data_IF_592427627985
#
_entry.id   IF_592427627985
#
_cell.length_a   1.000
_cell.length_b   1.000
_cell.length_c   1.000
_cell.angle_alpha   90.00
_cell.angle_beta   90.00
_cell.angle_gamma   90.00
#
_symmetry.space_group_name_H-M   'P 1'
#
loop_
_entity.id
_entity.type
_entity.pdbx_description
1 polymer ?
#
# COMPACT_ATOMS: atom_id res chain seq x y z
N UNK A 1 -5.53 19.08 7.15
CA UNK A 1 -6.28 19.65 5.64
C UNK A 1 -4.55 19.63 5.13
N UNK A 2 -3.68 18.76 4.22
CA UNK A 2 -2.37 19.47 3.72
C UNK A 2 -2.72 20.09 2.50
N UNK A 3 -1.83 20.71 1.96
CA UNK A 3 -1.95 21.98 1.19
C UNK A 3 -1.87 20.79 -0.33
N UNK A 4 -1.73 20.83 -1.34
CA UNK A 4 -1.61 20.23 -2.91
C UNK A 4 -0.50 20.31 -3.23
N UNK A 5 0.95 19.77 -3.45
CA UNK A 5 2.11 20.56 -3.63
C UNK A 5 2.27 20.48 -4.96
N UNK A 6 3.31 21.40 -5.35
CA UNK A 6 3.47 21.94 -6.70
C UNK A 6 4.53 22.39 -7.08
N UNK A 7 5.69 22.55 -6.27
CA UNK A 7 7.00 22.11 -5.97
C UNK A 7 7.78 20.73 -5.83
N UNK A 8 9.15 20.42 -6.62
CA UNK A 8 9.61 19.46 -6.11
C UNK A 8 9.93 18.77 -4.55
N UNK A 9 9.69 19.88 -3.69
CA UNK A 9 10.63 20.08 -2.53
C UNK A 9 9.16 20.04 -1.47
N UNK A 10 8.29 20.35 -2.22
CA UNK A 10 6.77 20.16 -1.04
C UNK A 10 6.35 18.56 -1.67
N UNK A 11 6.16 18.18 -2.76
CA UNK A 11 6.57 16.83 -2.92
C UNK A 11 7.04 15.74 -2.18
N UNK A 12 8.98 15.97 -2.20
CA UNK A 12 8.97 15.29 -1.10
C UNK A 12 9.17 15.35 -0.19
N UNK A 13 8.32 16.29 0.34
CA UNK A 13 7.52 16.85 2.28
C UNK A 13 6.46 15.87 2.53
N UNK A 14 5.55 15.36 1.38
CA UNK A 14 4.24 14.73 1.22
C UNK A 14 4.89 13.59 1.29
N UNK A 15 5.77 13.20 0.69
CA UNK A 15 6.06 11.62 0.19
C UNK A 15 7.03 11.01 1.49
N UNK A 16 7.50 12.09 2.36
CA UNK A 16 8.29 11.44 3.47
C UNK A 16 6.68 11.51 4.60
N UNK A 17 6.00 12.28 4.91
CA UNK A 17 4.90 11.91 5.44
C UNK A 17 3.88 10.67 4.98
N UNK A 18 3.59 10.43 3.74
CA UNK A 18 3.40 9.60 3.36
C UNK A 18 4.18 8.07 3.88
N UNK A 19 5.22 8.20 3.79
CA UNK A 19 6.11 7.13 4.03
C UNK A 19 5.85 6.54 5.50
N UNK A 20 5.92 7.78 6.82
CA UNK A 20 5.39 7.42 8.07
C UNK A 20 4.26 6.89 8.17
N UNK A 21 2.88 7.31 7.54
CA UNK A 21 1.66 6.85 7.75
C UNK A 21 0.49 7.33 8.51
N UNK A 22 0.80 9.00 8.68
CA UNK A 22 -0.25 9.41 9.34
C UNK A 22 -0.92 10.25 8.46
N UNK A 23 -2.09 10.25 8.70
CA UNK A 23 -2.84 11.45 8.49
C UNK A 23 -3.18 10.97 6.77
N UNK A 24 -3.77 9.85 6.61
CA UNK A 24 -3.61 9.31 5.08
C UNK A 24 -5.00 10.05 4.35
N UNK A 25 -6.08 10.23 5.44
CA UNK A 25 -6.87 11.32 4.19
C UNK A 25 -6.37 12.28 3.73
N UNK A 26 -6.49 13.14 4.57
CA UNK A 26 -5.21 14.30 3.91
C UNK A 26 -4.39 14.72 2.94
N UNK A 27 -3.27 12.80 3.31
CA UNK A 27 -2.12 12.97 2.24
C UNK A 27 -3.03 12.38 1.28
N UNK A 28 -3.74 11.51 1.13
CA UNK A 28 -3.94 11.21 -0.38
C UNK A 28 -4.87 12.27 -1.19
N UNK A 29 -5.61 12.85 -0.38
CA UNK A 29 -6.26 14.40 -0.39
C UNK A 29 -5.45 15.50 -1.68
N UNK A 30 -3.64 15.70 -0.80
CA UNK A 30 -2.46 16.18 -1.18
C UNK A 30 -2.48 15.29 -2.59
N UNK A 31 -1.95 14.05 -2.52
CA UNK A 31 -1.56 13.39 -3.89
C UNK A 31 -2.52 13.76 -5.15
N UNK A 32 -3.44 13.80 -4.73
CA UNK A 32 -4.65 13.41 -6.05
C UNK A 32 -4.80 14.44 -6.31
N UNK A 33 -4.64 15.43 -5.57
CA UNK A 33 -4.65 17.01 -6.17
C UNK A 33 -3.42 17.96 -6.12
N UNK A 34 -2.25 17.70 -6.22
CA UNK A 34 -0.83 17.95 -6.24
C UNK A 34 -0.89 17.79 -8.17
N UNK A 35 0.24 18.65 -8.63
CA UNK A 35 0.91 19.19 -9.86
C UNK A 35 2.24 18.68 -9.57
N UNK A 36 2.81 17.93 -11.41
CA UNK A 36 4.34 17.54 -10.86
C UNK A 36 4.63 18.07 -12.64
N UNK A 37 5.41 18.83 -12.56
CA UNK A 37 5.87 18.89 -14.42
C UNK A 37 6.99 18.07 -14.47
N UNK A 38 6.00 17.07 -15.56
CA UNK A 38 7.02 15.93 -15.17
C UNK A 38 8.09 16.18 -16.68
N UNK A 39 9.21 16.18 -16.28
CA UNK A 39 10.22 16.43 -17.47
C UNK A 39 11.92 15.24 -17.02
N UNK A 40 12.46 15.08 -18.18
CA UNK A 40 13.75 14.14 -17.96
C UNK A 40 14.75 15.26 -16.46
N UNK A 41 14.97 14.35 -15.92
CA UNK A 41 15.86 14.59 -14.47
C UNK A 41 14.65 14.84 -13.31
N UNK A 42 13.76 15.47 -13.09
CA UNK A 42 12.55 15.31 -11.87
C UNK A 42 11.60 13.81 -12.53
N UNK A 43 11.67 13.51 -13.37
CA UNK A 43 10.62 12.03 -13.50
C UNK A 43 11.61 11.10 -12.76
N UNK A 44 12.53 10.84 -13.05
CA UNK A 44 13.12 9.68 -12.25
C UNK A 44 13.54 9.57 -11.12
N UNK A 45 14.05 11.06 -10.51
CA UNK A 45 13.81 11.23 -8.61
C UNK A 45 12.58 11.23 -8.20
N UNK A 46 11.51 11.72 -8.81
CA UNK A 46 10.45 11.43 -8.54
C UNK A 46 10.14 9.80 -8.12
N UNK A 47 10.02 9.55 -9.51
CA UNK A 47 9.52 8.11 -9.63
C UNK A 47 10.34 6.96 -8.68
N UNK A 48 11.83 7.50 -8.17
CA UNK A 48 12.28 5.97 -7.46
C UNK A 48 11.98 6.87 -6.07
N UNK A 49 11.67 7.80 -5.59
CA UNK A 49 11.55 8.41 -4.24
C UNK A 49 10.08 8.13 -3.96
N UNK A 50 8.91 8.04 -4.83
CA UNK A 50 7.85 7.74 -4.80
C UNK A 50 7.52 6.01 -4.59
N UNK A 51 8.34 4.84 -5.38
CA UNK A 51 8.60 3.50 -5.24
C UNK A 51 9.04 3.47 -3.48
N UNK A 52 10.19 4.28 -3.51
CA UNK A 52 10.55 4.06 -2.40
C UNK A 52 9.64 4.14 -0.87
N UNK A 53 8.59 5.32 -1.22
CA UNK A 53 8.23 5.57 0.23
C UNK A 53 6.70 4.52 0.20
N UNK A 54 6.11 4.36 -1.24
CA UNK A 54 5.58 3.01 -1.68
C UNK A 54 5.98 2.06 -0.57
N UNK A 55 6.92 1.36 -1.43
CA UNK A 55 7.81 0.49 -0.32
C UNK A 55 8.11 0.03 1.24
N UNK A 56 8.17 1.77 1.25
CA UNK A 56 8.02 1.50 2.91
C UNK A 56 7.01 1.29 3.60
N UNK A 57 5.67 1.93 3.37
CA UNK A 57 4.23 1.77 3.71
C UNK A 57 3.99 0.19 3.40
N UNK A 58 4.55 -0.53 2.49
CA UNK A 58 3.97 -2.08 2.33
C UNK A 58 4.76 -2.70 3.02
N UNK A 59 5.97 -2.64 3.60
CA UNK A 59 6.94 -3.62 4.80
C UNK A 59 6.82 -2.67 6.28
N UNK A 60 6.25 -1.55 6.47
CA UNK A 60 5.47 -1.35 7.48
C UNK A 60 4.05 -2.24 7.97
N UNK A 61 3.04 -1.97 6.58
CA UNK A 61 1.93 -2.58 6.80
C UNK A 61 2.35 -4.42 7.18
N UNK A 62 3.06 -4.60 6.33
CA UNK A 62 3.61 -6.30 6.40
C UNK A 62 4.02 -6.62 8.07
N UNK A 63 5.11 -5.83 8.55
CA UNK A 63 5.37 -5.73 9.82
C UNK A 63 4.44 -5.81 10.69
N UNK A 64 3.67 -4.94 10.69
CA UNK A 64 2.15 -4.80 11.53
C UNK A 64 1.32 -5.71 11.51
N UNK A 65 0.68 -6.21 10.30
CA UNK A 65 0.47 -7.67 9.92
C UNK A 65 1.01 -9.11 10.67
N UNK A 66 1.97 -9.03 10.64
CA UNK A 66 2.92 -10.16 11.24
C UNK A 66 2.79 -10.10 12.63
N UNK A 67 2.86 -8.66 13.48
CA UNK A 67 2.23 -8.81 15.14
C UNK A 67 1.41 -8.84 15.66
N UNK A 68 0.32 -8.83 14.56
CA UNK A 68 -1.39 -9.08 14.42
C UNK A 68 -1.70 -9.71 14.53
N UNK A 69 -0.80 -10.83 13.86
CA UNK A 69 -1.40 -12.21 13.87
C UNK A 69 -0.13 -13.37 14.64
N UNK A 70 0.69 -12.76 15.16
CA UNK A 70 1.67 -13.69 16.16
C UNK A 70 0.73 -13.27 17.34
N UNK A 71 -0.18 -12.12 17.88
CA UNK A 71 -0.91 -11.86 18.94
C UNK A 71 -2.28 -12.18 18.98
N UNK A 72 -2.77 -12.56 17.42
CA UNK A 72 -4.21 -12.97 17.60
C UNK A 72 -4.43 -14.76 18.19
N UNK A 73 -5.19 -14.82 19.14
CA UNK A 73 -5.53 -15.72 19.90
C UNK A 73 -6.84 -16.55 19.35
N UNK A 74 -7.33 -15.92 18.49
CA UNK A 74 -8.90 -16.55 17.72
C UNK A 74 -8.88 -15.48 16.48
N UNK A 75 -10.13 -16.42 15.92
CA UNK A 75 -9.99 -16.00 14.32
C UNK A 75 -10.71 -14.80 14.35
N UNK A 76 -11.16 -14.43 15.20
CA UNK A 76 -11.21 -12.58 14.89
C UNK A 76 -10.47 -11.92 15.02
N UNK A 77 -9.15 -11.99 15.59
CA UNK A 77 -8.10 -11.23 15.80
C UNK A 77 -7.35 -11.54 13.87
N UNK A 78 -7.16 -12.91 13.46
CA UNK A 78 -7.12 -13.18 12.45
C UNK A 78 -7.80 -12.33 11.19
N UNK A 79 -8.96 -12.54 11.17
CA UNK A 79 -9.30 -11.99 10.48
C UNK A 79 -9.67 -10.16 10.19
N UNK A 80 -9.50 -9.60 11.46
CA UNK A 80 -9.12 -8.34 11.90
C UNK A 80 -7.34 -7.98 11.02
N UNK A 81 -6.75 -8.47 11.61
CA UNK A 81 -5.61 -8.47 10.88
C UNK A 81 -5.25 -8.24 9.08
N UNK A 82 -6.04 -9.50 8.42
CA UNK A 82 -6.22 -9.35 7.00
C UNK A 82 -6.94 -8.19 6.25
N UNK A 83 -8.01 -7.85 6.98
CA UNK A 83 -8.80 -6.79 6.83
C UNK A 83 -8.13 -5.84 6.99
N UNK A 84 -7.33 -5.47 7.90
CA UNK A 84 -6.55 -4.60 8.39
C UNK A 84 -5.39 -4.24 7.08
N UNK A 85 -4.43 -5.71 7.12
CA UNK A 85 -3.67 -5.72 5.55
C UNK A 85 -4.41 -5.12 4.01
N UNK A 86 -5.40 -6.14 3.85
CA UNK A 86 -6.05 -5.55 2.75
C UNK A 86 -6.67 -3.96 2.46
N UNK A 87 -7.08 -3.20 3.77
CA UNK A 87 -7.36 -1.85 3.60
C UNK A 87 -6.21 -0.92 3.45
N UNK A 88 -5.05 -1.11 4.09
CA UNK A 88 -3.98 -0.57 3.56
C UNK A 88 -3.21 -0.71 2.87
N UNK A 89 -3.53 -1.96 2.03
CA UNK A 89 -2.97 -2.64 0.48
C UNK A 89 -4.10 -1.39 -0.51
N UNK A 90 -5.12 -1.39 -0.32
CA UNK A 90 -6.42 -0.51 -1.45
C UNK A 90 -6.23 0.81 -1.09
N UNK A 91 -5.78 1.40 0.06
CA UNK A 91 -5.50 2.69 0.60
C UNK A 91 -4.06 2.90 -0.78
N UNK A 92 -2.51 2.41 -0.63
CA UNK A 92 -1.60 2.42 -1.54
C UNK A 92 -1.89 2.21 -2.67
N UNK A 93 -2.77 1.88 -3.15
CA UNK A 93 -3.39 1.32 -4.61
C UNK A 93 -3.85 2.09 -5.45
N UNK A 94 -4.58 3.30 -4.21
CA UNK A 94 -5.44 4.82 -4.41
C UNK A 94 -4.59 5.76 -4.62
N UNK A 95 -3.45 5.67 -3.98
CA UNK A 95 -2.36 6.75 -3.88
C UNK A 95 -1.32 6.40 -4.79
N UNK A 96 -1.23 5.25 -5.68
CA UNK A 96 -0.08 4.85 -6.91
C UNK A 96 -0.57 5.25 -8.06
N UNK A 97 -2.47 5.49 -7.71
CA UNK A 97 -2.87 6.20 -9.11
C UNK A 97 -3.34 7.59 -9.03
N UNK A 98 -1.47 8.03 -9.20
CA UNK A 98 -1.25 9.53 -9.25
C UNK A 98 -1.29 10.78 -10.24
N UNK A 99 -2.53 11.04 -10.05
CA UNK A 99 -3.50 11.88 -11.41
C UNK A 99 -2.39 12.96 -12.12
N UNK A 100 -1.12 13.37 -10.94
CA UNK A 100 0.12 14.36 -11.81
C UNK A 100 0.63 13.44 -12.84
N UNK A 101 0.62 12.06 -12.35
CA UNK A 101 1.49 11.54 -13.80
C UNK A 101 1.04 10.99 -14.45
N UNK A 102 2.00 10.67 -15.99
CA UNK A 102 1.38 10.00 -17.15
C UNK A 102 0.90 8.66 -16.79
N UNK A 103 -0.11 8.65 -17.79
CA UNK A 103 -0.53 7.07 -17.52
C UNK A 103 0.36 5.98 -17.76
N UNK A 104 1.17 5.79 -18.34
CA UNK A 104 1.86 4.52 -18.19
C UNK A 104 3.07 4.51 -17.01
N UNK A 105 3.65 5.58 -16.54
CA UNK A 105 3.98 5.84 -15.18
C UNK A 105 3.43 5.52 -13.89
N UNK A 106 1.82 5.64 -13.81
CA UNK A 106 0.82 5.81 -13.04
C UNK A 106 0.44 4.30 -12.70
N UNK A 107 0.38 3.28 -14.55
CA UNK A 107 0.02 2.07 -14.19
C UNK A 107 1.30 1.29 -13.58
N UNK A 108 2.60 1.47 -13.26
CA UNK A 108 3.43 0.91 -13.40
C UNK A 108 3.51 0.73 -11.69
N UNK A 109 3.43 1.98 -10.97
CA UNK A 109 2.67 2.59 -9.52
C UNK A 109 1.64 1.36 -9.17
N UNK A 110 0.76 1.30 -9.79
CA UNK A 110 -0.46 0.51 -9.47
C UNK A 110 -0.36 -0.79 -9.12
N UNK A 111 0.61 -1.38 -10.71
CA UNK A 111 0.93 -2.73 -10.39
C UNK A 111 2.09 -3.27 -9.46
N UNK A 112 2.74 -1.89 -9.38
CA UNK A 112 3.57 -2.34 -7.73
C UNK A 112 2.83 -2.53 -6.52
N UNK A 113 1.69 -1.86 -6.57
CA UNK A 113 1.16 -2.20 -5.06
C UNK A 113 0.34 -3.62 -5.44
N UNK A 114 -0.02 -4.03 -6.76
CA UNK A 114 -0.77 -5.03 -6.82
C UNK A 114 0.04 -6.59 -6.72
N UNK A 115 0.92 -6.19 -7.27
CA UNK A 115 1.85 -7.32 -7.20
C UNK A 115 2.80 -7.54 -5.74
N UNK A 116 2.67 -6.68 -4.93
CA UNK A 116 2.81 -6.93 -3.35
C UNK A 116 1.82 -7.44 -3.04
N UNK A 117 0.59 -7.34 -3.28
CA UNK A 117 -0.48 -7.63 -2.57
C UNK A 117 -0.65 -9.34 -2.90
N UNK A 118 -0.54 -9.40 -4.52
CA UNK A 118 -0.65 -11.29 -4.87
C UNK A 118 0.82 -11.66 -4.40
N UNK A 119 1.58 -11.02 -4.00
CA UNK A 119 2.71 -11.96 -3.44
C UNK A 119 2.00 -11.91 -1.96
N UNK A 120 1.95 -10.99 -1.39
CA UNK A 120 1.29 -11.63 0.10
C UNK A 120 0.23 -11.92 0.00
N UNK A 121 -0.80 -12.25 -0.67
CA UNK A 121 -1.92 -13.10 -0.78
C UNK A 121 -1.43 -15.10 -0.80
N UNK A 122 -0.41 -15.20 -1.65
CA UNK A 122 0.27 -16.34 -1.86
C UNK A 122 0.71 -17.07 -1.23
N UNK A 123 2.05 -15.89 -0.45
CA UNK A 123 2.79 -16.36 0.43
C UNK A 123 1.72 -16.76 1.96
N UNK A 124 0.47 -16.07 1.86
CA UNK A 124 -0.61 -16.33 2.87
C UNK A 124 -0.84 -17.85 2.84
N UNK A 125 -1.42 -18.05 1.42
CA UNK A 125 -2.12 -19.14 1.34
C UNK A 125 -0.95 -20.79 1.59
N UNK A 126 0.37 -20.50 1.35
CA UNK A 126 1.29 -21.26 1.11
C UNK A 126 1.33 -21.44 2.56
N UNK A 127 1.56 -20.36 3.68
CA UNK A 127 2.06 -20.62 4.91
C UNK A 127 0.55 -21.74 5.63
N UNK A 128 -0.56 -21.11 5.36
CA UNK A 128 -1.78 -21.88 5.34
C UNK A 128 -1.90 -23.64 5.44
N UNK A 129 -1.63 -23.87 3.87
CA UNK A 129 -1.10 -25.31 3.93
C UNK A 129 -0.80 -26.06 5.03
N UNK A 130 -0.15 -25.50 6.12
CA UNK A 130 1.02 -26.07 7.22
C UNK A 130 -0.34 -26.50 8.36
N UNK A 131 -1.36 -25.94 8.11
CA UNK A 131 -2.53 -25.79 9.26
C UNK A 131 -3.29 -27.17 9.03
N UNK A 132 -3.08 -28.07 10.10
CA UNK A 132 -3.90 -29.25 9.99
C UNK A 132 -5.21 -29.25 9.60
N UNK A 133 -5.62 -27.84 10.66
CA UNK A 133 -7.14 -28.03 10.72
C UNK A 133 -8.20 -27.37 9.51
N UNK A 134 -7.38 -26.76 8.73
CA UNK A 134 -7.89 -26.15 7.14
C UNK A 134 -8.75 -24.90 7.77
N UNK A 135 -8.70 -24.47 8.82
CA UNK A 135 -9.11 -23.32 9.43
C UNK A 135 -8.47 -21.91 8.90
N UNK A 136 -7.04 -22.09 8.76
CA UNK A 136 -6.70 -20.65 8.19
C UNK A 136 -6.46 -20.84 6.89
N UNK A 137 -6.45 -22.09 5.84
CA UNK A 137 -7.03 -21.79 4.75
C UNK A 137 -8.53 -21.44 4.42
N UNK A 138 -9.48 -22.15 4.82
CA UNK A 138 -10.63 -21.17 5.25
C UNK A 138 -10.25 -19.38 4.77
N UNK A 139 -9.80 -19.12 6.36
CA UNK A 139 -9.81 -17.14 6.66
C UNK A 139 -9.15 -16.89 5.16
N UNK A 140 -8.06 -17.11 4.91
CA UNK A 140 -7.04 -16.51 3.82
C UNK A 140 -7.66 -16.32 2.63
N UNK A 141 -8.67 -17.42 2.55
CA UNK A 141 -9.61 -17.44 1.18
C UNK A 141 -10.71 -16.65 1.11
N UNK A 142 -11.20 -16.44 2.22
CA UNK A 142 -12.52 -15.64 2.58
C UNK A 142 -12.14 -14.19 2.71
N UNK A 143 -11.00 -14.22 2.88
CA UNK A 143 -10.61 -12.86 3.55
C UNK A 143 -9.09 -12.70 2.88
N UNK A 144 -8.70 -12.38 1.85
CA UNK A 144 -8.12 -12.22 0.50
C UNK A 144 -7.25 -10.44 0.59
N UNK A 145 -6.25 -10.68 0.71
CA UNK A 145 -5.34 -9.45 0.79
C UNK A 145 -5.63 -8.53 -0.45
N UNK A 146 -5.59 -9.37 -1.74
CA UNK A 146 -5.05 -9.00 -2.68
C UNK A 146 -6.50 -8.54 -3.93
N UNK A 147 -7.64 -8.55 -2.88
CA UNK A 147 -8.79 -7.58 -3.80
C UNK A 147 -8.75 -6.27 -2.93
N UNK A 148 -7.84 -4.94 -4.02
CA UNK A 148 -8.24 -3.88 -4.14
C UNK A 148 -8.83 -3.18 -4.79
N UNK A 149 -10.27 -3.54 -4.24
CA UNK A 149 -11.36 -2.69 -5.02
C UNK A 149 -10.86 -1.04 -4.72
N UNK A 150 -10.85 -0.40 -5.68
CA UNK A 150 -10.94 1.36 -5.86
C UNK A 150 -12.63 1.57 -5.26
#
# INVERSE_FOLDING_TARGET
MIAPPKTYAEWTALLRQFAEGTADEDILHALQTGTLAWQSGVAERFAKRFSDAINARINTASDRFDRDMQHATEERGMIGALLSLRRTLAYLRTAADLPALPEEQRASFVDLVQHAADHMQESLENSAKSDRSGKMSALVRSHRVNILVS
#
